data_IF_096082438288
#
_entry.id   IF_096082438288
#
_cell.length_a   1.000
_cell.length_b   1.000
_cell.length_c   1.000
_cell.angle_alpha   90.00
_cell.angle_beta   90.00
_cell.angle_gamma   90.00
#
_symmetry.space_group_name_H-M   'P 1'
#
loop_
_entity.id
_entity.type
_entity.pdbx_description
1 polymer ?
#
# COMPACT_ATOMS: atom_id res chain seq x y z
N UNK A 1 15.15 -6.99 16.20
CA UNK A 1 14.74 -7.25 14.79
C UNK A 1 13.70 -5.61 14.11
N UNK A 2 13.61 -5.99 13.08
CA UNK A 2 12.48 -5.08 12.79
C UNK A 2 11.61 -5.47 12.49
N UNK A 3 10.60 -4.87 13.14
CA UNK A 3 8.74 -5.42 13.33
C UNK A 3 8.28 -6.16 12.75
N UNK A 4 8.96 -6.22 11.10
CA UNK A 4 8.30 -7.27 10.68
C UNK A 4 8.43 -8.63 10.51
N UNK A 5 9.83 -8.63 10.77
CA UNK A 5 10.68 -10.16 10.86
C UNK A 5 9.64 -10.53 11.83
N UNK A 6 9.20 -10.79 13.19
CA UNK A 6 8.74 -11.74 14.01
C UNK A 6 7.53 -12.26 13.35
N UNK A 7 6.30 -11.56 13.09
CA UNK A 7 5.20 -11.93 12.77
C UNK A 7 5.18 -12.17 11.13
N UNK A 8 5.92 -12.15 10.20
CA UNK A 8 5.93 -12.31 8.63
C UNK A 8 5.73 -13.58 8.51
N UNK A 9 5.39 -14.10 7.56
CA UNK A 9 5.95 -16.23 6.90
C UNK A 9 7.39 -16.27 7.39
N UNK A 10 8.16 -15.32 7.82
CA UNK A 10 9.49 -15.78 8.72
C UNK A 10 9.51 -16.19 9.90
N UNK A 11 7.99 -15.79 10.83
CA UNK A 11 7.50 -15.45 11.72
C UNK A 11 7.69 -17.04 12.36
N UNK A 12 8.36 -17.43 13.19
CA UNK A 12 8.37 -18.51 14.86
C UNK A 12 7.89 -18.29 15.94
N UNK A 13 6.86 -19.48 15.74
CA UNK A 13 6.57 -19.99 17.37
C UNK A 13 7.58 -19.87 18.26
N UNK A 14 7.38 -19.47 19.57
CA UNK A 14 8.06 -19.87 20.71
C UNK A 14 9.12 -21.02 20.94
N UNK A 15 8.70 -22.22 20.40
CA UNK A 15 9.65 -23.29 20.21
C UNK A 15 10.49 -23.32 19.06
N UNK A 16 10.51 -22.25 18.37
CA UNK A 16 11.08 -21.94 16.57
C UNK A 16 10.74 -22.70 15.72
N UNK A 17 9.37 -23.19 15.35
CA UNK A 17 9.04 -23.67 14.34
C UNK A 17 8.56 -22.53 13.25
N UNK A 18 8.75 -22.70 12.11
CA UNK A 18 7.91 -22.19 11.27
C UNK A 18 6.65 -22.50 11.29
N UNK A 19 5.96 -21.57 10.98
CA UNK A 19 4.13 -21.29 11.07
C UNK A 19 3.69 -22.26 9.80
N UNK A 20 4.44 -22.56 9.13
CA UNK A 20 3.59 -23.50 7.62
C UNK A 20 2.86 -23.07 6.68
N UNK A 21 2.81 -23.54 5.54
CA UNK A 21 2.52 -23.30 4.70
C UNK A 21 1.16 -22.30 4.51
N UNK A 22 0.42 -22.06 5.56
CA UNK A 22 -0.67 -20.83 5.71
C UNK A 22 -0.14 -19.70 5.67
N UNK A 23 0.85 -19.09 6.45
CA UNK A 23 1.67 -18.16 6.22
C UNK A 23 1.84 -17.75 4.69
N UNK A 24 2.65 -18.75 4.07
CA UNK A 24 2.72 -18.18 2.58
C UNK A 24 1.32 -18.17 2.33
N UNK A 25 0.21 -18.60 1.95
CA UNK A 25 -1.20 -18.31 1.76
C UNK A 25 -1.36 -16.96 2.68
N UNK A 26 -1.66 -16.43 3.50
CA UNK A 26 -1.64 -15.58 3.91
C UNK A 26 -0.71 -14.56 3.26
N UNK A 27 0.74 -14.41 3.30
CA UNK A 27 1.81 -13.42 2.66
C UNK A 27 1.30 -13.39 0.96
N UNK A 28 0.81 -14.58 0.47
CA UNK A 28 0.72 -14.04 -0.87
C UNK A 28 -0.58 -13.42 -0.83
N UNK A 29 -1.91 -13.36 0.05
CA UNK A 29 -3.32 -13.01 -0.11
C UNK A 29 -3.61 -11.31 -0.03
N UNK A 30 -2.05 -11.15 1.31
CA UNK A 30 -1.95 -9.87 1.71
C UNK A 30 -0.85 -8.73 0.83
N UNK A 31 0.36 -9.56 0.58
CA UNK A 31 1.44 -9.12 -0.27
C UNK A 31 1.58 -8.88 -1.75
N UNK A 32 0.72 -10.13 -2.13
CA UNK A 32 0.45 -10.20 -4.02
C UNK A 32 -0.51 -9.74 -4.68
N UNK A 33 -1.96 -10.21 -4.17
CA UNK A 33 -3.00 -10.00 -4.60
C UNK A 33 -3.56 -8.39 -4.73
N UNK A 34 -3.33 -7.63 -3.46
CA UNK A 34 -4.10 -6.63 -3.73
C UNK A 34 -3.18 -5.22 -3.98
N UNK A 35 -2.01 -5.46 -3.74
CA UNK A 35 -0.94 -4.30 -5.22
C UNK A 35 -1.00 -4.66 -6.25
N UNK A 36 -1.18 -5.89 -6.58
CA UNK A 36 -1.19 -5.85 -8.06
C UNK A 36 -2.69 -5.48 -8.70
N UNK A 37 -3.79 -5.77 -8.06
CA UNK A 37 -5.20 -5.47 -8.49
C UNK A 37 -5.07 -3.94 -8.10
N UNK A 38 -4.89 -3.70 -6.98
CA UNK A 38 -4.28 -1.56 -7.40
C UNK A 38 -3.87 -1.03 -8.16
N UNK A 39 -2.60 -1.79 -8.37
CA UNK A 39 -1.68 -0.99 -9.39
C UNK A 39 -2.23 -1.27 -10.32
N UNK A 40 -2.66 -2.35 -11.22
CA UNK A 40 -3.51 -2.76 -12.30
C UNK A 40 -4.65 -1.86 -12.64
N UNK A 41 -5.64 -1.64 -11.47
CA UNK A 41 -7.13 -0.66 -12.13
C UNK A 41 -6.40 0.48 -12.40
N UNK A 42 -5.44 0.91 -10.99
CA UNK A 42 -4.99 2.38 -11.45
C UNK A 42 -3.57 2.78 -12.17
N UNK A 43 -3.43 1.85 -13.09
CA UNK A 43 -2.50 2.22 -14.03
C UNK A 43 -2.72 2.59 -15.17
N UNK A 44 -4.32 2.07 -15.78
CA UNK A 44 -5.18 2.80 -17.08
C UNK A 44 -5.59 4.11 -16.78
N UNK A 45 -5.66 4.41 -14.92
CA UNK A 45 -6.73 5.54 -14.46
C UNK A 45 -5.81 6.93 -13.65
N UNK A 46 -4.53 6.55 -13.83
CA UNK A 46 -3.57 7.84 -14.01
C UNK A 46 -3.36 8.75 -14.20
N UNK A 47 -3.53 8.98 -15.45
CA UNK A 47 -3.97 10.32 -16.34
C UNK A 47 -4.82 11.16 -15.62
N UNK A 48 -5.76 10.32 -15.62
CA UNK A 48 -7.28 11.00 -15.00
C UNK A 48 -6.97 11.44 -13.52
N UNK A 49 -6.44 10.78 -13.00
CA UNK A 49 -6.06 11.06 -11.54
C UNK A 49 -5.17 11.87 -11.19
N UNK A 50 -4.38 12.21 -12.20
CA UNK A 50 -3.09 13.35 -11.86
C UNK A 50 -3.65 14.29 -12.73
N UNK A 51 -4.75 14.86 -13.33
CA UNK A 51 -5.65 15.94 -14.00
C UNK A 51 -4.99 16.73 -14.69
N UNK A 52 -3.82 16.10 -15.52
CA UNK A 52 -2.85 16.85 -16.71
C UNK A 52 -1.61 17.26 -15.84
N UNK A 53 -1.02 17.02 -14.72
CA UNK A 53 -0.36 17.26 -13.54
C UNK A 53 1.39 16.00 -13.95
N UNK A 54 2.20 16.50 -14.52
CA UNK A 54 3.42 15.93 -14.95
C UNK A 54 3.97 15.24 -13.65
N UNK A 55 4.06 15.93 -12.35
CA UNK A 55 4.41 15.37 -10.62
C UNK A 55 3.11 14.19 -10.81
N UNK A 56 2.22 14.56 -10.51
CA UNK A 56 1.34 13.60 -10.13
C UNK A 56 1.42 12.56 -10.94
N UNK A 57 1.30 12.64 -11.91
CA UNK A 57 1.81 11.59 -13.50
C UNK A 57 2.87 10.56 -12.98
N UNK A 58 4.02 11.12 -12.58
CA UNK A 58 4.55 10.72 -12.23
C UNK A 58 5.15 9.50 -11.34
N UNK A 59 4.28 10.47 -10.07
CA UNK A 59 4.09 9.86 -8.51
C UNK A 59 3.56 8.78 -8.97
N UNK A 60 2.34 8.77 -9.12
CA UNK A 60 1.15 7.84 -9.37
C UNK A 60 2.23 6.54 -9.84
N UNK A 61 2.52 6.58 -11.37
CA UNK A 61 3.36 5.64 -11.91
C UNK A 61 4.34 4.97 -11.21
N UNK A 62 5.08 5.52 -10.39
CA UNK A 62 6.00 5.33 -9.48
C UNK A 62 5.47 4.33 -8.30
N UNK A 63 4.53 4.79 -7.85
CA UNK A 63 3.22 3.84 -6.87
C UNK A 63 2.82 2.67 -7.35
N UNK A 64 2.14 2.63 -9.21
CA UNK A 64 2.01 1.29 -9.83
C UNK A 64 3.27 0.42 -9.67
N UNK A 65 4.23 1.10 -10.51
CA UNK A 65 5.63 0.34 -9.89
C UNK A 65 6.12 -0.17 -8.71
N UNK A 66 6.03 0.42 -8.04
CA UNK A 66 6.37 -0.37 -6.64
C UNK A 66 5.04 -1.07 -6.05
N UNK A 67 4.42 -1.25 -6.31
CA UNK A 67 3.44 -2.53 -6.25
C UNK A 67 3.50 -3.41 -7.05
N UNK A 68 4.01 -3.64 -8.50
CA UNK A 68 3.99 -4.52 -9.23
C UNK A 68 5.31 -5.15 -8.40
N UNK A 69 6.52 -4.60 -8.74
CA UNK A 69 7.60 -5.25 -8.03
C UNK A 69 7.03 -5.42 -6.72
N UNK A 70 6.61 -5.29 -5.77
CA UNK A 70 6.32 -5.72 -4.28
C UNK A 70 6.32 -6.89 -4.64
N UNK A 71 4.45 -6.85 -5.19
CA UNK A 71 3.81 -8.21 -5.58
C UNK A 71 4.60 -9.29 -6.33
N UNK A 72 5.74 -8.76 -7.26
CA UNK A 72 6.70 -9.54 -7.95
C UNK A 72 7.65 -10.52 -6.96
N UNK A 73 8.11 -9.33 -6.23
CA UNK A 73 9.09 -10.17 -5.36
C UNK A 73 8.19 -10.85 -4.49
N UNK A 74 7.38 -10.56 -3.88
CA UNK A 74 6.35 -11.74 -2.89
C UNK A 74 5.67 -12.72 -3.34
N UNK A 75 5.27 -13.03 -4.92
CA UNK A 75 5.26 -13.71 -5.78
C UNK A 75 6.55 -14.62 -5.51
N UNK A 76 7.89 -14.29 -6.24
CA UNK A 76 9.20 -15.17 -6.56
C UNK A 76 9.72 -15.66 -5.28
N UNK A 77 9.72 -14.57 -4.01
CA UNK A 77 9.99 -15.08 -2.65
C UNK A 77 9.09 -15.62 -1.54
N UNK A 78 7.95 -16.20 -1.74
CA UNK A 78 7.13 -16.74 -1.25
C UNK A 78 6.58 -16.42 0.16
N UNK A 79 6.44 -14.39 -0.47
CA UNK A 79 6.30 -13.78 0.44
C UNK A 79 6.88 -12.99 2.17
N UNK A 80 7.87 -13.90 1.52
CA UNK A 80 8.65 -13.83 2.85
C UNK A 80 9.72 -12.03 3.13
N UNK A 81 9.13 -10.74 2.63
CA UNK A 81 10.03 -9.46 2.12
C UNK A 81 9.27 -9.02 3.24
N UNK A 82 9.83 -8.01 3.78
CA UNK A 82 9.19 -6.48 4.99
C UNK A 82 8.31 -5.87 3.82
N UNK A 83 7.98 -5.06 4.06
CA UNK A 83 6.92 -3.78 3.38
C UNK A 83 7.83 -2.75 2.67
N UNK A 84 9.21 -2.93 2.08
CA UNK A 84 9.68 -1.67 1.63
C UNK A 84 9.42 -1.36 0.28
N UNK A 85 8.68 -1.66 -0.24
CA UNK A 85 7.57 -0.56 -0.80
C UNK A 85 6.92 0.84 -0.16
N UNK A 86 6.89 0.45 1.03
CA UNK A 86 6.39 1.89 1.70
C UNK A 86 7.50 2.60 1.43
N UNK A 87 8.93 2.50 1.44
CA UNK A 87 9.71 3.56 1.48
C UNK A 87 9.89 4.11 -0.07
N UNK A 88 8.84 3.63 -1.12
CA UNK A 88 8.63 4.18 -1.94
C UNK A 88 7.31 4.81 -2.02
N UNK A 89 5.93 4.16 -1.62
CA UNK A 89 5.22 4.52 -1.66
C UNK A 89 4.09 5.53 -0.50
N UNK A 90 5.30 6.14 0.48
CA UNK A 90 4.94 7.03 1.38
C UNK A 90 5.35 8.26 0.36
N UNK A 91 6.41 8.17 0.42
CA UNK A 91 6.88 9.78 -0.27
C UNK A 91 6.57 9.85 -1.70
N UNK A 92 6.04 9.40 -2.49
CA UNK A 92 5.29 9.11 -3.65
C UNK A 92 3.74 9.30 -3.81
N UNK A 93 3.16 8.81 -2.57
CA UNK A 93 1.68 9.68 -2.53
C UNK A 93 1.79 10.76 -1.99
N UNK A 94 2.78 11.12 -1.56
CA UNK A 94 2.70 12.75 -0.90
C UNK A 94 3.03 13.44 -1.81
N UNK A 95 3.60 13.20 -2.91
CA UNK A 95 3.60 14.03 -4.24
C UNK A 95 2.79 13.60 -4.74
N UNK A 96 1.79 12.82 -4.58
CA UNK A 96 0.38 12.75 -5.74
C UNK A 96 -0.45 13.45 -5.39
N UNK A 97 -0.68 13.44 -3.58
CA UNK A 97 -1.17 13.94 -2.79
C UNK A 97 -1.44 16.16 -3.58
N UNK A 98 0.04 16.41 -2.90
CA UNK A 98 0.39 17.61 -3.36
C UNK A 98 0.07 17.80 -4.35
N UNK A 99 -0.01 17.53 -5.36
CA UNK A 99 0.35 17.40 -6.75
C UNK A 99 -0.79 17.64 -8.06
N UNK A 100 -1.77 16.37 -7.56
CA UNK A 100 -3.15 15.78 -8.03
C UNK A 100 -4.19 17.18 -8.19
N UNK A 101 -5.14 16.72 -9.01
CA UNK A 101 -6.33 17.67 -9.27
C UNK A 101 -7.39 17.90 -8.14
N UNK A 102 -7.67 19.07 -7.52
CA UNK A 102 -8.37 19.52 -6.51
C UNK A 102 -9.57 18.72 -6.32
N UNK A 103 -10.29 18.50 -5.31
CA UNK A 103 -11.57 17.47 -5.03
C UNK A 103 -11.32 16.03 -4.22
N UNK A 104 -12.71 15.49 -4.27
CA UNK A 104 -12.75 13.76 -3.17
C UNK A 104 -11.18 13.26 -4.16
N UNK A 105 -10.88 12.99 -5.28
CA UNK A 105 -9.83 12.52 -5.47
C UNK A 105 -8.23 12.78 -4.77
N UNK A 106 -7.97 14.42 -4.42
CA UNK A 106 -7.10 15.08 -3.73
C UNK A 106 -6.93 14.23 -2.31
N UNK A 107 -8.26 14.34 -1.74
CA UNK A 107 -8.47 14.23 -0.08
C UNK A 107 -8.12 12.91 0.16
N UNK A 108 -8.85 11.87 -0.98
CA UNK A 108 -8.39 10.61 -0.84
C UNK A 108 -6.95 10.12 -0.98
N UNK A 109 -6.05 10.67 -1.78
CA UNK A 109 -4.94 10.56 -2.39
C UNK A 109 -3.78 11.30 -0.67
N UNK A 110 -4.28 12.13 -0.10
CA UNK A 110 -4.33 12.72 1.11
C UNK A 110 -3.97 11.65 2.34
N UNK A 111 -5.31 11.22 2.25
CA UNK A 111 -5.57 10.18 2.99
C UNK A 111 -4.55 9.05 2.78
N UNK A 112 -4.46 8.50 1.81
CA UNK A 112 -3.47 7.21 1.28
C UNK A 112 -2.17 8.03 2.21
N UNK A 113 -1.38 9.05 1.79
CA UNK A 113 -0.14 9.82 2.21
C UNK A 113 -0.13 9.41 3.62
N UNK A 114 -1.05 9.99 4.37
CA UNK A 114 -0.74 9.90 6.08
C UNK A 114 -0.94 8.38 6.26
N UNK A 115 -2.39 7.44 5.73
CA UNK A 115 -2.17 6.58 5.91
C UNK A 115 -0.11 5.34 5.32
N UNK A 116 0.17 5.81 4.71
CA UNK A 116 1.32 5.37 4.35
C UNK A 116 2.55 5.95 4.94
N UNK A 117 2.35 7.07 5.30
CA UNK A 117 3.36 7.68 6.02
C UNK A 117 3.49 7.19 7.97
N UNK A 118 2.61 6.56 7.99
CA UNK A 118 2.04 6.38 9.44
C UNK A 118 2.62 4.73 9.99
N UNK A 119 2.59 4.57 8.38
CA UNK A 119 2.72 2.70 8.48
C UNK A 119 4.22 2.92 7.99
N UNK A 120 4.79 3.94 7.69
CA UNK A 120 6.16 3.89 7.32
C UNK A 120 6.78 4.19 8.51
N UNK A 121 6.15 4.67 9.55
CA UNK A 121 6.67 5.60 10.55
C UNK A 121 6.90 4.63 11.62
N UNK A 122 5.57 3.27 11.95
CA UNK A 122 5.65 2.19 12.74
C UNK A 122 6.44 1.17 11.96
N UNK A 123 6.75 0.85 11.09
CA UNK A 123 7.58 0.18 10.77
C UNK A 123 9.72 0.64 11.07
N UNK A 124 9.54 1.41 11.04
CA UNK A 124 10.77 2.13 11.66
C UNK A 124 11.10 1.91 13.57
N UNK A 125 10.18 1.59 13.96
CA UNK A 125 9.68 1.60 15.54
C UNK A 125 10.36 0.07 16.00
N UNK A 126 11.38 -0.07 16.49
CA UNK A 126 12.27 -1.18 16.95
C UNK A 126 10.94 -1.79 17.78
N UNK A 127 11.26 -3.72 17.44
CA UNK A 127 9.89 -4.58 17.80
C UNK A 127 9.72 -4.35 19.56
N UNK A 128 10.73 -4.06 19.72
CA UNK A 128 10.95 -4.04 21.40
C UNK A 128 9.95 -3.07 22.41
N UNK A 129 10.01 -1.86 21.38
CA UNK A 129 9.26 -0.41 22.01
C UNK A 129 8.09 -1.25 21.31
N UNK A 130 8.01 -1.42 20.10
CA UNK A 130 6.40 -1.51 19.48
C UNK A 130 5.30 -2.72 20.22
N UNK A 131 5.97 -3.45 20.69
CA UNK A 131 5.60 -5.23 21.23
C UNK A 131 4.50 -4.04 22.39
N UNK A 132 4.94 -3.70 23.27
CA UNK A 132 4.43 -2.57 24.20
C UNK A 132 2.94 -1.97 24.22
N UNK A 133 2.48 -2.17 22.71
CA UNK A 133 1.01 -1.11 22.46
C UNK A 133 0.54 -1.61 21.26
N UNK A 134 1.00 -2.82 21.11
CA UNK A 134 0.57 -4.01 19.92
C UNK A 134 0.50 -4.10 18.49
N UNK A 135 1.61 -3.27 18.18
CA UNK A 135 2.11 -2.58 17.28
C UNK A 135 1.87 -3.44 16.15
N UNK A 136 1.94 -4.64 16.20
CA UNK A 136 1.60 -6.06 14.71
C UNK A 136 0.12 -5.19 14.20
N UNK A 137 -0.75 -4.64 15.39
CA UNK A 137 -2.41 -4.85 14.94
C UNK A 137 -2.49 -3.57 14.44
N UNK A 138 -1.87 -2.84 14.85
CA UNK A 138 -1.84 -1.13 14.90
C UNK A 138 -1.21 -0.72 13.06
N UNK A 139 -0.10 -1.74 12.89
CA UNK A 139 0.15 -1.69 11.28
C UNK A 139 -0.44 -2.15 10.39
N UNK A 140 -1.19 -3.62 11.17
CA UNK A 140 -2.08 -4.32 10.13
C UNK A 140 -2.99 -3.48 9.74
N UNK A 141 -3.67 -3.11 10.40
CA UNK A 141 -5.12 -2.09 10.50
C UNK A 141 -4.41 -0.62 9.40
N UNK A 142 -3.39 -0.03 10.01
CA UNK A 142 -3.27 1.02 8.60
C UNK A 142 -2.56 0.74 7.45
N UNK A 143 -1.60 0.06 7.71
CA UNK A 143 -1.37 -0.22 6.09
C UNK A 143 -2.05 -1.11 5.13
N UNK A 144 -2.69 -2.25 5.89
CA UNK A 144 -3.76 -3.04 5.39
C UNK A 144 -5.43 -2.53 5.16
N UNK A 145 -5.87 -2.42 5.96
CA UNK A 145 -7.47 -2.70 5.93
C UNK A 145 -7.65 -1.06 5.69
N UNK A 146 -6.52 0.37 6.62
CA UNK A 146 -7.17 1.54 6.10
C UNK A 146 -6.78 1.80 4.54
N UNK A 147 -5.36 1.27 4.64
CA UNK A 147 -4.42 1.72 3.20
C UNK A 147 -5.80 1.16 1.91
N UNK A 148 -6.56 -0.31 2.69
CA UNK A 148 -7.29 -0.72 1.49
C UNK A 148 -8.75 -0.39 1.21
N UNK A 149 -9.69 0.14 2.13
CA UNK A 149 -10.51 0.95 2.05
C UNK A 149 -10.44 2.34 1.15
N UNK A 150 -9.51 2.96 1.71
CA UNK A 150 -8.73 4.36 0.76
C UNK A 150 -8.67 4.00 -0.56
N UNK A 151 -8.15 2.82 -1.10
CA UNK A 151 -7.85 2.07 -2.41
C UNK A 151 -9.43 2.09 -3.04
N UNK A 152 -10.36 1.56 -2.22
CA UNK A 152 -11.45 1.53 -2.81
C UNK A 152 -12.32 2.57 -2.71
N UNK A 153 -12.34 3.48 -2.03
CA UNK A 153 -13.24 4.53 -2.01
C UNK A 153 -12.66 6.01 -3.07
N UNK A 154 -11.49 5.67 -3.54
CA UNK A 154 -10.85 6.23 -4.63
C UNK A 154 -11.67 5.55 -5.86
N UNK A 155 -11.75 4.02 -6.05
CA UNK A 155 -11.52 3.53 -7.19
C UNK A 155 -13.50 3.86 -7.39
N UNK A 156 -14.39 3.86 -6.42
CA UNK A 156 -15.85 4.28 -6.37
C UNK A 156 -15.75 5.76 -6.70
N UNK A 157 -14.86 6.43 -6.07
CA UNK A 157 -14.74 7.92 -6.33
C UNK A 157 -14.60 8.39 -8.22
N UNK A 158 -13.83 7.36 -8.68
CA UNK A 158 -13.32 7.52 -9.95
C UNK A 158 -14.25 7.21 -10.58
N UNK A 159 -15.46 6.05 -10.04
CA UNK A 159 -16.14 5.24 -11.30
C UNK A 159 -17.61 6.53 -10.96
N UNK A 160 -18.24 7.14 -9.71
CA UNK A 160 -18.69 8.24 -9.43
C UNK A 160 -18.42 9.20 -10.21
N UNK A 161 -17.37 9.80 -10.68
CA UNK A 161 -17.32 11.16 -10.85
C UNK A 161 -18.42 11.36 -12.36
N UNK A 162 -18.87 12.47 -12.48
CA UNK A 162 -19.84 13.31 -13.64
C UNK A 162 -18.98 12.43 -14.86
N UNK A 163 -19.78 11.99 -15.64
CA UNK A 163 -19.91 11.94 -17.31
C UNK A 163 -19.46 12.52 -17.78
N UNK A 164 -18.73 13.60 -18.02
CA UNK A 164 -18.13 14.31 -19.10
C UNK A 164 -17.98 13.78 -20.36
N UNK A 165 -17.36 12.67 -20.19
CA UNK A 165 -17.39 11.35 -21.13
C UNK A 165 -18.76 11.06 -22.80
N UNK A 166 -19.55 12.30 -22.53
CA UNK A 166 -20.60 12.60 -23.54
C UNK A 166 -20.95 13.83 -24.34
N UNK A 167 -19.80 14.08 -24.62
CA UNK A 167 -19.58 15.53 -25.12
C UNK A 167 -18.89 15.43 -25.95
N UNK A 168 -18.05 14.56 -26.64
CA UNK A 168 -17.68 14.30 -28.19
C UNK A 168 -18.33 13.27 -28.70
#
# INVERSE_FOLDING_TARGET
>A
MPFTLAHGPTSYNLEGEVLGWDMHRWGFLMGTVPPLLVGAGLWPLRVLVAGGRRAALRALSAICVAMFLFAAMNFAYRALGPPFDLLVLAPASVVAALTARKGPIRALLGLLAAAYCCALAMLLIPLETSDSFGGFRTFGVIAYAGVGVLWAALGVTLLTGPDDSRAT
#
